data_IF_989082329304
#
_entry.id   IF_989082329304
#
_cell.length_a   1.000
_cell.length_b   1.000
_cell.length_c   1.000
_cell.angle_alpha   90.00
_cell.angle_beta   90.00
_cell.angle_gamma   90.00
#
_symmetry.space_group_name_H-M   'P 1'
#
loop_
_entity.id
_entity.type
_entity.pdbx_description
1 polymer ?
#
# COMPACT_ATOMS: atom_id res chain seq x y z
N UNK A 1 -16.89 -15.44 6.55
CA UNK A 1 -15.79 -14.25 6.42
C UNK A 1 -16.21 -13.83 5.08
N UNK A 2 -15.50 -12.58 5.71
CA UNK A 2 -16.48 -11.28 5.06
C UNK A 2 -15.38 -11.00 3.88
N UNK A 3 -15.93 -11.16 2.47
CA UNK A 3 -14.92 -10.35 1.42
C UNK A 3 -14.31 -9.25 1.21
N UNK A 4 -12.94 -9.46 1.55
CA UNK A 4 -12.17 -8.65 1.96
C UNK A 4 -12.68 -7.31 0.00
N UNK A 5 -12.58 -5.97 0.25
CA UNK A 5 -12.78 -5.37 -1.02
C UNK A 5 -11.93 -5.44 -2.06
N UNK A 6 -11.73 -5.46 -3.32
CA UNK A 6 -10.13 -4.83 -3.84
C UNK A 6 -10.05 -3.68 -4.18
N UNK A 7 -8.94 -3.11 -3.69
CA UNK A 7 -8.32 -2.06 -3.54
C UNK A 7 -8.97 -1.03 -4.13
N UNK A 8 -9.49 -1.02 -5.04
CA UNK A 8 -10.66 0.27 -5.61
C UNK A 8 -11.92 0.65 -4.81
N UNK A 9 -12.08 -0.83 -3.89
CA UNK A 9 -13.15 -0.34 -3.25
C UNK A 9 -12.80 0.42 -1.58
N UNK A 10 -11.75 0.62 -1.10
CA UNK A 10 -11.16 1.03 -0.04
C UNK A 10 -12.17 2.56 0.06
N UNK A 11 -11.83 3.03 -1.06
CA UNK A 11 -12.65 4.47 -1.02
C UNK A 11 -14.24 5.12 -0.77
N UNK A 12 -15.21 3.92 -0.87
CA UNK A 12 -16.22 3.39 -0.72
C UNK A 12 -16.78 2.03 0.33
N UNK A 13 -15.93 1.86 1.10
CA UNK A 13 -16.40 1.52 2.56
C UNK A 13 -16.92 1.97 2.96
N UNK A 14 -18.04 1.17 3.64
CA UNK A 14 -19.60 1.49 4.29
C UNK A 14 -19.34 1.89 5.98
N UNK A 15 -18.15 1.16 6.62
CA UNK A 15 -17.61 1.66 7.70
C UNK A 15 -15.84 1.39 7.90
N UNK A 16 -15.96 1.93 9.35
CA UNK A 16 -14.66 2.81 9.32
C UNK A 16 -13.86 1.24 9.37
N UNK A 17 -14.10 0.07 10.15
CA UNK A 17 -13.62 -1.41 10.26
C UNK A 17 -13.42 -1.95 8.66
N UNK A 18 -13.89 -1.81 7.74
CA UNK A 18 -14.03 -2.36 6.46
C UNK A 18 -13.13 -0.90 6.21
N UNK A 19 -12.64 -0.51 6.45
CA UNK A 19 -11.56 0.72 5.52
C UNK A 19 -10.17 0.55 6.20
N UNK A 20 -10.35 0.79 7.52
CA UNK A 20 -9.12 0.23 8.12
C UNK A 20 -8.73 -1.32 8.08
N UNK A 21 -9.00 -1.96 7.90
CA UNK A 21 -8.91 -3.42 6.92
C UNK A 21 -8.78 -3.31 6.10
N UNK A 22 -9.27 -2.96 4.49
CA UNK A 22 -8.86 -2.72 3.66
C UNK A 22 -7.37 -1.63 3.48
N UNK A 23 -6.94 -0.69 4.32
CA UNK A 23 -5.81 0.11 4.35
C UNK A 23 -5.19 -1.00 4.92
N UNK A 24 -5.12 -1.57 6.28
CA UNK A 24 -3.91 -2.43 6.37
C UNK A 24 -3.99 -3.69 5.36
N UNK A 25 -4.82 -4.25 4.57
CA UNK A 25 -4.02 -5.07 3.27
C UNK A 25 -3.26 -4.25 2.37
N UNK A 26 -3.99 -3.00 2.07
CA UNK A 26 -3.16 -2.37 1.14
C UNK A 26 -1.73 -2.62 1.88
N UNK A 27 -1.58 -1.72 2.57
CA UNK A 27 -0.04 -1.77 3.33
C UNK A 27 0.98 -2.91 3.47
N UNK A 28 0.05 -4.19 3.59
CA UNK A 28 0.47 -5.53 3.45
C UNK A 28 1.18 -5.87 1.90
N UNK A 29 0.54 -5.36 0.99
CA UNK A 29 0.49 -5.82 -0.71
C UNK A 29 1.91 -4.59 -1.21
N UNK A 30 1.84 -3.58 -0.36
CA UNK A 30 2.89 -2.48 -0.50
C UNK A 30 4.39 -2.74 -0.05
N UNK A 31 4.47 -3.56 1.53
CA UNK A 31 5.43 -3.87 1.69
C UNK A 31 6.04 -5.10 0.89
N UNK A 32 5.11 -5.74 0.52
CA UNK A 32 5.33 -7.38 -0.16
C UNK A 32 6.06 -6.98 -1.99
N UNK A 33 4.96 -6.23 -2.27
CA UNK A 33 5.55 -5.83 -3.47
C UNK A 33 7.09 -4.76 -3.74
N UNK A 34 7.07 -3.68 -2.36
CA UNK A 34 8.37 -3.02 -2.35
C UNK A 34 9.48 -4.08 -2.35
N UNK A 35 9.38 -4.39 -0.90
CA UNK A 35 10.65 -5.66 -0.79
C UNK A 35 10.89 -6.59 -1.97
N UNK A 36 10.80 -6.86 -2.90
CA UNK A 36 10.45 -7.88 -4.10
C UNK A 36 11.01 -7.10 -4.94
N UNK A 37 10.68 -5.88 -5.36
CA UNK A 37 10.82 -4.28 -6.43
C UNK A 37 12.78 -4.29 -5.77
N UNK A 38 12.68 -3.77 -4.75
CA UNK A 38 14.31 -3.83 -4.09
C UNK A 38 14.96 -4.76 -4.04
N UNK A 39 14.72 -5.85 -4.19
CA UNK A 39 15.45 -7.55 -4.29
C UNK A 39 15.90 -7.54 -6.30
N UNK A 40 14.80 -6.85 -6.76
CA UNK A 40 14.96 -7.39 -8.28
C UNK A 40 15.91 -6.07 -8.86
N UNK A 41 15.64 -4.70 -8.53
CA UNK A 41 15.79 -3.44 -9.15
C UNK A 41 17.17 -3.85 -9.26
N UNK A 42 18.07 -3.23 -10.77
CA UNK A 42 18.90 -3.44 -11.27
C UNK A 42 19.72 -1.52 -10.88
N UNK A 43 18.86 -0.53 -11.41
CA UNK A 43 18.95 0.61 -10.77
C UNK A 43 19.07 0.48 -9.32
N UNK A 44 20.19 2.05 -9.16
CA UNK A 44 20.79 1.85 -7.64
C UNK A 44 19.56 2.87 -7.06
N UNK A 45 19.17 3.94 -7.75
CA UNK A 45 18.20 5.04 -7.34
C UNK A 45 16.92 4.37 -7.38
N UNK A 46 16.35 3.66 -7.85
CA UNK A 46 14.85 2.46 -7.56
C UNK A 46 15.10 2.00 -6.21
N UNK A 47 16.45 0.54 -6.24
CA UNK A 47 16.51 0.09 -5.10
C UNK A 47 16.56 0.44 -4.30
N UNK A 48 17.33 1.66 -4.09
CA UNK A 48 16.54 2.42 -2.28
C UNK A 48 15.69 3.05 -2.48
N UNK A 49 14.97 3.32 -3.59
CA UNK A 49 13.59 4.18 -2.59
C UNK A 49 13.19 3.09 -2.53
N UNK A 50 13.11 1.76 -3.08
CA UNK A 50 11.66 -0.06 -3.15
C UNK A 50 12.02 0.29 -1.15
N UNK A 51 13.62 0.22 -1.25
CA UNK A 51 14.04 -0.40 0.54
C UNK A 51 13.11 0.87 1.23
N UNK A 52 13.22 2.03 1.07
CA UNK A 52 12.18 3.19 2.13
C UNK A 52 10.95 2.68 2.12
N UNK A 53 10.12 2.51 0.61
CA UNK A 53 8.72 2.43 0.81
C UNK A 53 8.31 0.87 1.35
N UNK A 54 9.41 0.02 1.61
CA UNK A 54 9.29 -0.49 2.35
C UNK A 54 8.82 -0.60 3.89
N UNK A 55 9.99 -0.15 4.13
CA UNK A 55 9.88 0.30 5.64
C UNK A 55 8.81 1.16 5.84
N UNK A 56 8.47 2.51 5.21
CA UNK A 56 7.32 2.84 5.62
C UNK A 56 5.78 2.24 5.33
N UNK A 57 5.60 1.47 4.53
CA UNK A 57 4.75 0.16 4.38
C UNK A 57 4.71 -0.69 5.63
N UNK A 58 5.88 -0.91 6.14
CA UNK A 58 5.71 -2.08 7.65
C UNK A 58 5.71 -0.76 8.64
N UNK A 59 5.69 0.47 9.05
CA UNK A 59 5.33 1.31 9.90
C UNK A 59 4.10 1.40 9.41
N UNK A 60 3.08 1.12 8.52
CA UNK A 60 1.77 1.81 8.13
C UNK A 60 0.69 0.60 8.92
N UNK A 61 1.85 -0.51 8.78
CA UNK A 61 1.10 -1.50 8.95
C UNK A 61 0.99 -2.06 10.56
N UNK A 62 1.81 -1.17 11.56
CA UNK A 62 1.79 -1.55 12.94
C UNK A 62 0.62 -0.07 13.10
N UNK A 63 0.84 0.74 12.28
CA UNK A 63 -0.45 2.09 12.88
C UNK A 63 -1.85 1.88 12.66
N UNK A 64 -2.11 1.01 11.03
CA UNK A 64 -3.27 0.62 10.85
C UNK A 64 -3.98 -0.30 11.77
N UNK A 65 -3.38 -1.10 12.27
CA UNK A 65 -3.57 -2.10 13.11
C UNK A 65 -4.34 -1.72 14.37
N UNK A 66 -3.65 -0.70 15.31
CA UNK A 66 -3.85 -0.37 16.18
C UNK A 66 -4.93 0.68 16.07
N UNK A 67 -5.90 0.54 15.02
CA UNK A 67 -6.91 1.29 14.83
C UNK A 67 -7.64 -0.11 15.19
N UNK A 68 -7.97 -1.28 15.14
CA UNK A 68 -8.67 -2.48 15.13
C UNK A 68 -9.12 -3.03 16.24
N UNK A 69 -9.83 -3.45 16.79
CA UNK A 69 -10.04 -4.19 18.32
C UNK A 69 -10.91 -5.09 18.23
N UNK A 70 -10.54 -6.26 18.42
CA UNK A 70 -9.36 -6.34 19.00
C UNK A 70 -8.00 -6.50 17.70
N UNK A 71 -7.00 -5.88 18.02
CA UNK A 71 -5.89 -5.84 16.75
C UNK A 71 -5.77 -7.12 16.46
N UNK A 72 -5.99 -7.56 15.04
CA UNK A 72 -5.73 -9.01 14.02
C UNK A 72 -4.36 -9.57 14.49
N UNK A 73 -3.87 -10.51 13.98
CA UNK A 73 -2.43 -10.68 13.95
C UNK A 73 -1.82 -10.38 12.89
N UNK A 74 -0.59 -9.92 13.08
CA UNK A 74 0.74 -9.18 12.51
C UNK A 74 0.72 -10.44 11.08
N UNK A 75 0.29 -11.46 11.38
CA UNK A 75 0.71 -12.57 10.15
C UNK A 75 -0.69 -13.22 9.78
N UNK A 76 -1.88 -13.01 10.37
CA UNK A 76 -3.42 -13.49 9.94
C UNK A 76 -4.10 -12.45 9.20
N UNK A 77 -4.11 -11.58 9.03
CA UNK A 77 -4.73 -10.23 7.96
C UNK A 77 -3.69 -10.70 6.64
N UNK A 78 -2.98 -11.52 6.60
CA UNK A 78 -2.52 -11.90 4.79
C UNK A 78 -3.63 -12.67 4.42
N UNK A 79 -4.64 -12.03 3.85
CA UNK A 79 -5.34 -12.77 2.59
C UNK A 79 -4.36 -12.88 1.52
N UNK A 80 -3.77 -14.33 1.48
CA UNK A 80 -2.37 -15.04 0.08
C UNK A 80 -3.07 -14.65 -1.12
N UNK A 81 -3.25 -13.19 -1.30
CA UNK A 81 -3.01 -12.48 -2.75
C UNK A 81 -1.75 -12.37 -2.94
N UNK A 82 -0.50 -12.37 -2.01
CA UNK A 82 0.88 -12.49 -2.19
C UNK A 82 1.23 -13.26 -3.79
N UNK A 83 0.33 -14.18 -4.32
CA UNK A 83 0.71 -14.80 -5.53
C UNK A 83 0.49 -14.04 -6.35
N UNK A 84 -0.49 -12.97 -6.46
CA UNK A 84 -0.16 -11.86 -7.52
C UNK A 84 0.64 -11.07 -7.84
N UNK A 85 1.54 -10.98 -6.60
CA UNK A 85 2.18 -9.72 -7.26
C UNK A 85 3.91 -10.81 -7.06
N UNK A 86 4.74 -12.23 -6.59
CA UNK A 86 5.69 -12.33 -6.59
C UNK A 86 5.25 -13.48 -8.25
N UNK A 87 4.49 -13.99 -8.45
CA UNK A 87 4.32 -14.44 -10.18
C UNK A 87 4.28 -13.84 -11.23
N UNK A 88 3.92 -12.18 -10.53
CA UNK A 88 4.22 -10.91 -12.00
C UNK A 88 5.98 -10.38 -11.99
N UNK A 89 6.09 -10.32 -11.00
CA UNK A 89 7.56 -9.85 -10.95
C UNK A 89 9.15 -10.52 -11.55
N UNK A 90 8.47 -11.39 -11.71
CA UNK A 90 9.80 -12.79 -12.31
C UNK A 90 9.90 -12.63 -13.85
N UNK A 91 8.62 -11.99 -14.76
CA UNK A 91 8.85 -11.66 -15.90
C UNK A 91 8.69 -10.51 -16.64
N UNK A 92 9.03 -9.81 -15.82
CA UNK A 92 9.33 -8.09 -16.13
C UNK A 92 10.37 -7.72 -17.03
N UNK A 93 10.48 -6.81 -17.79
CA UNK A 93 11.13 -6.82 -18.77
C UNK A 93 12.29 -5.75 -18.04
N UNK A 94 12.96 -5.96 -16.84
CA UNK A 94 13.83 -4.65 -16.01
C UNK A 94 12.70 -3.64 -15.62
N UNK A 95 13.67 -3.06 -15.38
CA UNK A 95 13.18 -1.74 -13.80
C UNK A 95 11.45 -0.78 -14.25
N UNK A 96 11.47 -0.65 -15.43
CA UNK A 96 10.32 -0.16 -15.89
C UNK A 96 9.07 -1.08 -15.67
N UNK A 97 9.45 -2.06 -15.74
CA UNK A 97 8.21 -3.22 -15.95
C UNK A 97 8.25 -3.48 -14.47
N UNK A 98 8.96 -3.72 -13.20
CA UNK A 98 9.20 -3.54 -11.72
C UNK A 98 7.86 -2.15 -11.84
N UNK A 99 8.15 -0.85 -11.74
CA UNK A 99 7.84 0.14 -11.76
C UNK A 99 6.42 0.17 -12.19
N UNK A 100 6.04 -0.30 -13.45
CA UNK A 100 4.78 -0.71 -13.70
C UNK A 100 3.52 -1.59 -13.06
N UNK A 101 4.34 -2.65 -12.46
CA UNK A 101 3.96 -3.22 -11.21
C UNK A 101 3.28 -2.79 -10.43
N UNK A 102 4.63 -2.30 -9.76
CA UNK A 102 3.89 -1.60 -8.78
C UNK A 102 3.44 0.00 -8.46
N UNK A 103 3.11 0.48 -9.41
CA UNK A 103 2.84 1.81 -9.36
C UNK A 103 1.35 1.72 -8.60
N UNK A 104 0.39 0.86 -9.10
CA UNK A 104 -1.12 0.84 -8.89
C UNK A 104 -0.97 0.53 -7.12
N UNK A 105 0.46 0.21 -6.81
CA UNK A 105 0.00 0.23 -5.20
C UNK A 105 -0.22 1.49 -4.39
N UNK A 106 1.35 2.35 -5.06
CA UNK A 106 1.07 3.85 -4.71
C UNK A 106 0.26 4.75 -4.97
N UNK A 107 -0.37 4.39 -6.30
CA UNK A 107 -1.50 4.79 -6.61
C UNK A 107 -3.06 4.98 -5.97
N UNK A 108 -3.30 3.92 -5.40
CA UNK A 108 -3.92 3.29 -5.16
C UNK A 108 -4.19 3.77 -3.75
N UNK A 109 -3.10 3.75 -2.65
CA UNK A 109 -2.51 4.34 -1.24
C UNK A 109 -2.83 5.82 -1.26
N UNK A 110 -2.45 6.43 -2.40
CA UNK A 110 -2.67 8.05 -2.51
C UNK A 110 -4.10 8.07 -2.37
N UNK A 111 -5.01 7.56 -3.09
CA UNK A 111 -6.57 7.26 -3.75
C UNK A 111 -6.92 7.20 -2.02
N UNK A 112 -7.07 6.21 -1.65
CA UNK A 112 -7.32 5.69 -0.40
C UNK A 112 -7.21 6.64 0.98
N UNK A 113 -5.97 7.19 1.10
CA UNK A 113 -5.37 7.57 2.02
C UNK A 113 -6.82 9.68 1.89
N UNK A 114 -6.48 9.66 0.47
CA UNK A 114 -7.23 10.66 0.33
C UNK A 114 -8.40 10.85 0.67
N UNK A 115 -9.17 9.56 0.13
CA UNK A 115 -10.91 9.56 0.03
C UNK A 115 -10.62 9.05 2.07
N UNK A 116 -10.27 8.19 2.66
CA UNK A 116 -10.77 8.51 4.03
C UNK A 116 -10.22 9.39 5.15
N UNK A 117 -9.05 10.28 4.36
CA UNK A 117 -8.95 11.77 5.08
C UNK A 117 -10.35 12.81 5.36
N UNK A 118 -10.83 12.69 4.11
CA UNK A 118 -12.44 13.52 3.76
C UNK A 118 -13.54 13.19 4.61
N UNK A 119 -13.31 11.64 4.91
CA UNK A 119 -14.82 10.58 5.38
C UNK A 119 -14.93 11.31 7.17
N UNK A 120 -15.63 12.10 6.89
CA UNK A 120 -16.05 13.10 8.06
C UNK A 120 -17.01 11.90 9.39
N UNK A 121 -17.93 11.17 8.61
CA UNK A 121 -18.30 10.01 9.62
C UNK A 121 -17.51 9.38 9.99
N UNK A 122 -16.33 8.85 9.85
CA UNK A 122 -15.14 7.74 10.37
C UNK A 122 -14.54 8.42 11.31
N UNK A 123 -14.22 7.96 12.66
CA UNK A 123 -13.31 8.24 13.95
C UNK A 123 -11.89 9.40 13.46
N UNK A 124 -11.87 10.63 13.88
CA UNK A 124 -11.18 11.22 13.82
C UNK A 124 -9.39 10.34 13.62
N UNK A 125 -9.28 9.83 14.76
CA UNK A 125 -7.94 9.06 14.53
C UNK A 125 -7.89 8.17 13.08
N UNK A 126 -8.83 7.69 12.79
CA UNK A 126 -8.68 7.19 10.97
C UNK A 126 -8.19 7.95 10.53
N UNK A 127 -9.30 9.63 9.95
CA UNK A 127 -9.26 10.20 9.07
C UNK A 127 -7.54 11.13 9.54
N UNK A 128 -7.47 11.66 10.70
CA UNK A 128 -6.07 11.94 10.94
C UNK A 128 -5.13 11.17 10.33
N UNK A 129 -4.90 9.73 10.50
CA UNK A 129 -3.63 9.01 10.13
C UNK A 129 -3.49 8.82 8.76
N UNK A 130 -5.08 8.91 8.25
CA UNK A 130 -4.87 8.79 6.52
C UNK A 130 -4.10 10.35 5.88
N UNK A 131 -4.93 11.26 6.62
CA UNK A 131 -4.52 12.98 6.10
C UNK A 131 -3.23 13.09 6.36
N UNK A 132 -1.68 11.97 7.54
CA UNK A 132 -0.96 11.91 7.53
C UNK A 132 0.28 11.49 6.78
N UNK A 133 -0.51 10.51 6.33
CA UNK A 133 0.39 9.23 5.60
C UNK A 133 0.14 9.76 4.55
N UNK A 134 -0.66 10.75 3.74
CA UNK A 134 -0.79 10.71 2.09
C UNK A 134 0.54 11.66 1.23
N UNK A 135 0.86 12.65 1.86
CA UNK A 135 2.02 13.06 1.85
C UNK A 135 3.31 11.96 1.36
N UNK A 136 3.53 11.38 2.06
CA UNK A 136 4.30 9.79 1.87
C UNK A 136 4.07 9.36 0.21
N UNK A 137 2.60 8.67 0.56
CA UNK A 137 1.83 8.13 -0.83
C UNK A 137 2.30 8.90 -2.58
N UNK A 138 2.07 10.16 -2.15
CA UNK A 138 1.86 10.98 -3.02
C UNK A 138 3.26 10.78 -3.46
N UNK A 139 4.48 11.55 -2.85
CA UNK A 139 5.70 10.85 -3.06
C UNK A 139 6.23 9.73 -3.86
N UNK A 140 5.91 9.10 -3.51
CA UNK A 140 5.96 7.55 -3.89
C UNK A 140 5.67 7.82 -5.05
N UNK A 141 4.00 8.20 -5.27
CA UNK A 141 3.39 7.71 -6.97
C UNK A 141 4.08 8.91 -7.92
N UNK A 142 4.81 9.78 -7.13
CA UNK A 142 5.37 10.77 -8.00
C UNK A 142 6.89 10.35 -8.47
N UNK A 143 7.33 9.77 -7.41
CA UNK A 143 9.17 8.77 -7.87
C UNK A 143 8.81 8.15 -8.90
N UNK A 144 7.68 7.06 -8.83
CA UNK A 144 7.64 6.09 -9.82
C UNK A 144 6.86 6.37 -10.75
N UNK A 145 6.23 7.44 -11.16
CA UNK A 145 6.13 8.44 -12.66
C UNK A 145 6.90 8.72 -13.39
N UNK A 146 8.13 9.44 -12.29
CA UNK A 146 9.11 10.15 -13.02
C UNK A 146 9.74 8.97 -13.53
N UNK A 147 10.31 8.27 -12.71
CA UNK A 147 11.13 6.92 -12.94
C UNK A 147 10.19 6.07 -14.59
N UNK A 148 9.47 6.08 -14.49
CA UNK A 148 8.33 5.47 -15.70
C UNK A 148 8.94 5.99 -16.73
N UNK A 149 9.23 7.65 -16.72
CA UNK A 149 9.25 8.46 -17.89
C UNK A 149 10.89 8.55 -18.48
N UNK A 150 12.04 7.74 -17.73
CA UNK A 150 13.07 7.66 -18.10
C UNK A 150 12.96 6.52 -18.79
#
# INVERSE_FOLDING_TARGET
>A
MAQVPALTQIPNSKTNEEAVTGLLQLAHDCHAAYGQAAEKASDAELKQAMQKFASQADSHIDQWRGLLNPPPDKETTISTSVNSGKVKLANLGGDKGIVAAIFNNANDSATAYEAISQRAEFPKQTTSLAAKLLPEAQEQRAFLEKFAKQ
#
